data_IF_761236950230
#
_entry.id   IF_761236950230
#
_cell.length_a   1.000
_cell.length_b   1.000
_cell.length_c   1.000
_cell.angle_alpha   90.00
_cell.angle_beta   90.00
_cell.angle_gamma   90.00
#
_symmetry.space_group_name_H-M   'P 1'
#
loop_
_entity.id
_entity.type
_entity.pdbx_description
1 polymer ?
#
# COMPACT_ATOMS: atom_id res chain seq x y z
N UNK A 1 10.84 -6.61 1.46
CA UNK A 1 10.16 -5.56 2.54
C UNK A 1 8.76 -5.50 2.52
N UNK A 2 8.80 -4.86 0.84
CA UNK A 2 7.05 -4.03 0.50
C UNK A 2 6.10 -5.20 0.40
N UNK A 3 6.42 -6.52 0.20
CA UNK A 3 5.51 -7.42 0.06
C UNK A 3 5.18 -7.93 1.56
N UNK A 4 6.51 -8.28 1.92
CA UNK A 4 6.21 -8.84 3.74
C UNK A 4 5.23 -8.28 4.26
N UNK A 5 5.44 -6.95 4.48
CA UNK A 5 4.53 -5.72 5.10
C UNK A 5 3.07 -5.67 4.79
N UNK A 6 2.79 -5.89 3.38
CA UNK A 6 1.42 -6.11 2.93
C UNK A 6 1.00 -7.15 3.61
N UNK A 7 1.64 -8.33 3.15
CA UNK A 7 1.30 -9.84 3.37
C UNK A 7 0.81 -9.89 5.17
N UNK A 8 1.74 -9.52 5.55
CA UNK A 8 1.49 -8.94 6.95
C UNK A 8 0.45 -8.78 7.85
N UNK A 9 0.02 -7.52 6.93
CA UNK A 9 -1.10 -6.63 7.40
C UNK A 9 -2.56 -7.09 6.63
N UNK A 10 -2.15 -8.07 6.02
CA UNK A 10 -3.44 -8.55 5.16
C UNK A 10 -4.30 -9.57 5.74
N UNK A 11 -3.11 -10.67 7.01
CA UNK A 11 -3.14 -11.85 7.99
C UNK A 11 -3.66 -10.91 9.29
N UNK A 12 -4.09 -9.91 9.40
CA UNK A 12 -4.27 -9.20 10.60
C UNK A 12 -3.40 -8.90 11.49
N UNK A 13 -1.82 -8.80 11.68
CA UNK A 13 -1.28 -8.63 12.45
C UNK A 13 -1.12 -6.95 12.49
N UNK A 14 -1.07 -7.08 13.86
CA UNK A 14 -0.68 -5.29 14.21
C UNK A 14 1.15 -5.26 13.42
N UNK A 15 1.30 -3.63 13.53
CA UNK A 15 1.90 -2.85 13.27
C UNK A 15 3.67 -3.31 14.05
N UNK A 16 4.58 -3.23 13.70
CA UNK A 16 5.78 -4.14 14.50
C UNK A 16 6.14 -2.43 14.91
N UNK A 17 5.92 -1.71 15.87
CA UNK A 17 6.11 -0.52 16.76
C UNK A 17 8.01 -0.57 16.93
N UNK A 18 8.35 -1.76 17.82
CA UNK A 18 9.83 -2.13 17.61
C UNK A 18 10.84 -2.37 16.42
N UNK A 19 11.64 -1.82 16.30
CA UNK A 19 13.08 -1.82 15.31
C UNK A 19 13.04 -2.82 15.41
N UNK A 20 14.16 -3.64 15.82
CA UNK A 20 14.42 -4.91 16.20
C UNK A 20 13.62 -5.86 15.97
N UNK A 21 12.29 -6.01 16.11
CA UNK A 21 11.15 -6.63 15.77
C UNK A 21 10.84 -6.86 14.64
N UNK A 22 10.56 -5.48 14.14
CA UNK A 22 10.30 -5.34 12.47
C UNK A 22 11.88 -6.04 11.84
N UNK A 23 12.94 -5.71 12.20
CA UNK A 23 14.29 -5.96 11.34
C UNK A 23 13.91 -7.40 11.35
N UNK A 24 13.86 -7.79 12.36
CA UNK A 24 13.39 -9.85 12.43
C UNK A 24 12.61 -10.34 11.45
N UNK A 25 11.36 -9.85 11.59
CA UNK A 25 10.24 -10.05 10.83
C UNK A 25 10.87 -9.68 9.02
N UNK A 26 11.44 -9.04 8.81
CA UNK A 26 11.26 -8.65 7.39
C UNK A 26 12.50 -9.86 6.98
N UNK A 27 13.63 -9.69 7.84
CA UNK A 27 15.04 -10.88 7.52
C UNK A 27 14.36 -12.34 7.44
N UNK A 28 13.42 -12.21 8.50
CA UNK A 28 12.86 -13.86 8.59
C UNK A 28 12.09 -14.33 7.31
N UNK A 29 11.45 -13.31 6.90
CA UNK A 29 10.23 -13.34 6.12
C UNK A 29 10.64 -13.49 4.25
N UNK A 30 11.95 -12.54 4.12
CA UNK A 30 12.55 -12.35 2.81
C UNK A 30 14.16 -12.10 3.31
N UNK A 31 15.05 -13.25 2.61
CA UNK A 31 16.31 -13.38 3.37
C UNK A 31 17.16 -12.77 2.46
N UNK A 32 16.70 -12.63 1.24
CA UNK A 32 17.79 -11.62 0.24
C UNK A 32 17.94 -9.62 0.61
N UNK A 33 16.71 -9.44 1.96
CA UNK A 33 17.28 -7.98 2.21
C UNK A 33 18.31 -8.30 3.40
N UNK A 34 18.74 -9.29 3.71
CA UNK A 34 19.65 -9.22 5.30
C UNK A 34 20.69 -8.73 5.04
N UNK A 35 20.57 -7.91 6.05
CA UNK A 35 21.58 -6.68 6.26
C UNK A 35 21.33 -5.15 5.50
N UNK A 36 20.29 -5.18 4.84
CA UNK A 36 19.77 -4.19 4.20
C UNK A 36 19.85 -2.81 5.02
N UNK A 37 19.11 -3.36 6.33
CA UNK A 37 18.82 -2.42 7.16
C UNK A 37 19.79 -1.86 7.83
N UNK A 38 21.12 -2.85 8.07
CA UNK A 38 22.79 -1.92 8.73
C UNK A 38 23.43 -1.26 7.53
N UNK A 39 22.86 -1.29 6.54
CA UNK A 39 23.37 -0.29 5.46
C UNK A 39 23.09 0.90 5.08
N UNK A 40 21.33 0.70 5.88
CA UNK A 40 20.49 2.14 5.71
C UNK A 40 21.08 2.74 6.77
N UNK A 41 21.65 2.12 8.12
CA UNK A 41 21.75 2.19 9.30
C UNK A 41 22.98 3.01 9.69
N UNK A 42 23.94 2.34 8.49
CA UNK A 42 25.52 2.95 8.55
C UNK A 42 25.17 4.26 7.55
N UNK A 43 24.81 3.90 6.27
CA UNK A 43 24.64 5.49 5.78
C UNK A 43 24.15 6.48 6.14
N UNK A 44 23.28 6.55 7.04
CA UNK A 44 22.70 7.84 8.03
C UNK A 44 23.74 8.31 8.94
N UNK A 45 25.24 7.95 8.46
CA UNK A 45 27.07 8.21 9.84
C UNK A 45 25.89 8.14 11.31
N UNK A 46 25.82 6.68 11.85
CA UNK A 46 25.47 6.30 12.78
C UNK A 46 26.86 6.26 14.02
N UNK A 47 27.65 6.02 13.19
CA UNK A 47 29.22 5.29 14.61
C UNK A 47 29.67 6.42 15.35
N UNK A 48 29.10 7.78 15.19
CA UNK A 48 29.72 8.83 15.80
C UNK A 48 28.76 9.65 16.66
N UNK A 49 27.48 8.69 16.86
CA UNK A 49 26.28 9.25 17.42
C UNK A 49 26.17 8.47 18.85
N UNK A 50 25.43 9.28 19.83
CA UNK A 50 25.12 8.79 21.32
C UNK A 50 24.13 7.71 21.28
N UNK A 51 24.07 7.31 22.29
CA UNK A 51 23.09 5.74 21.91
C UNK A 51 21.85 5.87 22.09
N UNK A 52 21.28 6.68 22.63
CA UNK A 52 20.06 7.54 22.54
C UNK A 52 19.89 7.64 20.92
N UNK A 53 20.62 8.30 20.27
CA UNK A 53 20.45 9.09 18.92
C UNK A 53 20.52 7.78 17.99
N UNK A 54 21.14 6.70 18.30
CA UNK A 54 21.45 5.26 17.65
C UNK A 54 20.51 4.13 17.86
N UNK A 55 19.04 4.63 19.17
CA UNK A 55 18.47 4.12 19.00
C UNK A 55 17.22 4.49 18.07
N UNK A 56 17.21 6.01 18.49
CA UNK A 56 15.80 6.39 17.53
C UNK A 56 16.27 6.65 15.94
N UNK A 57 17.76 6.40 15.41
CA UNK A 57 17.88 6.08 14.03
C UNK A 57 17.18 4.74 13.14
N UNK A 58 17.41 3.55 14.65
CA UNK A 58 16.63 2.30 14.29
C UNK A 58 15.18 2.96 13.89
N UNK A 59 14.48 3.55 14.63
CA UNK A 59 13.24 3.73 14.76
C UNK A 59 12.21 4.57 13.51
N UNK A 60 13.45 5.35 13.01
CA UNK A 60 13.33 6.32 11.98
C UNK A 60 13.43 5.44 10.92
N UNK A 61 14.38 4.75 10.26
CA UNK A 61 14.74 3.38 9.53
C UNK A 61 13.52 2.78 9.38
N UNK A 62 12.79 2.04 10.11
CA UNK A 62 11.53 1.24 10.44
C UNK A 62 10.64 2.29 9.79
N UNK A 63 10.18 3.40 9.97
CA UNK A 63 9.34 4.12 9.51
C UNK A 63 9.37 4.47 8.21
N UNK A 64 10.49 4.85 7.80
CA UNK A 64 10.76 4.94 5.92
C UNK A 64 10.51 4.35 5.77
N UNK A 65 10.64 2.52 6.26
CA UNK A 65 10.31 1.63 4.97
C UNK A 65 8.76 1.13 5.02
N UNK A 66 8.28 1.51 6.73
CA UNK A 66 7.18 1.41 6.56
C UNK A 66 5.92 2.64 5.48
N UNK A 67 6.90 3.49 5.29
CA UNK A 67 6.26 4.51 4.12
C UNK A 67 6.54 4.46 2.75
N UNK A 68 7.92 3.86 2.95
CA UNK A 68 8.17 2.82 1.00
C UNK A 68 6.94 1.85 1.02
N UNK A 69 6.74 0.94 1.81
CA UNK A 69 5.79 0.25 1.40
C UNK A 69 4.80 0.65 1.20
N UNK A 70 4.19 1.52 1.75
CA UNK A 70 2.15 2.27 1.94
C UNK A 70 2.61 2.83 0.56
N UNK A 71 3.67 3.72 0.09
CA UNK A 71 3.72 4.17 -1.33
C UNK A 71 3.09 3.28 -2.35
N UNK A 72 4.75 2.46 -1.95
CA UNK A 72 4.55 1.25 -3.24
C UNK A 72 3.05 0.76 -3.08
N UNK A 73 2.42 0.33 -2.23
CA UNK A 73 1.40 -0.28 -2.40
C UNK A 73 -0.07 0.26 -3.00
N UNK A 74 0.62 2.12 -2.56
CA UNK A 74 -0.41 2.77 -3.08
C UNK A 74 -0.66 3.29 -4.72
N UNK A 75 0.33 3.11 -5.12
CA UNK A 75 0.40 2.85 -6.52
C UNK A 75 0.12 1.63 -7.28
N UNK A 76 0.87 0.66 -7.06
CA UNK A 76 0.17 -0.61 -7.00
C UNK A 76 -1.41 -1.22 -7.44
N UNK A 77 -2.03 -0.60 -5.93
CA UNK A 77 -3.48 -0.82 -5.73
C UNK A 77 -4.16 0.99 -6.35
N UNK A 78 -3.33 1.66 -6.77
CA UNK A 78 -4.28 2.22 -7.64
C UNK A 78 -4.21 2.39 -9.12
N UNK A 79 -3.02 1.51 -9.38
CA UNK A 79 -2.74 1.07 -11.34
C UNK A 79 -4.23 0.26 -11.52
N UNK A 80 -3.99 -1.32 -10.20
CA UNK A 80 -5.43 -2.23 -10.13
C UNK A 80 -6.13 -1.66 -10.46
N UNK A 81 -6.78 -0.62 -9.82
CA UNK A 81 -8.48 0.20 -9.73
C UNK A 81 -8.55 0.98 -10.87
N UNK A 82 -7.70 1.48 -11.81
CA UNK A 82 -7.63 2.07 -13.05
C UNK A 82 -7.72 1.33 -14.06
N UNK A 83 -7.16 -0.21 -13.87
CA UNK A 83 -7.12 -1.04 -15.15
C UNK A 83 -8.82 -1.85 -14.91
N UNK A 84 -9.17 -2.16 -13.68
CA UNK A 84 -10.83 -1.87 -13.36
C UNK A 84 -11.77 -1.44 -13.91
N UNK A 85 -11.64 -0.08 -13.72
CA UNK A 85 -12.52 1.30 -14.08
C UNK A 85 -12.40 0.59 -15.76
N UNK A 86 -11.17 0.98 -16.01
CA UNK A 86 -11.32 0.66 -18.08
C UNK A 86 -11.61 -0.43 -18.42
N UNK A 87 -11.40 -1.24 -17.72
CA UNK A 87 -12.71 -2.86 -18.40
C UNK A 87 -13.83 -2.83 -18.30
N UNK A 88 -14.44 -2.12 -17.01
CA UNK A 88 -15.94 -2.29 -16.85
C UNK A 88 -16.63 -0.91 -17.81
N UNK A 89 -15.63 0.18 -18.16
CA UNK A 89 -15.76 0.95 -18.86
C UNK A 89 -15.90 0.47 -20.60
N UNK A 90 -14.70 -0.68 -20.65
CA UNK A 90 -14.49 -0.93 -22.06
C UNK A 90 -15.72 -2.27 -22.16
N UNK A 91 -16.65 -2.37 -21.45
CA UNK A 91 -18.01 -3.51 -21.21
C UNK A 91 -17.29 -4.89 -21.25
N UNK A 92 -16.07 -5.25 -20.93
CA UNK A 92 -15.64 -6.28 -19.84
C UNK A 92 -16.53 -7.40 -19.73
N UNK A 93 -17.11 -8.02 -20.03
CA UNK A 93 -17.71 -9.33 -18.87
C UNK A 93 -17.23 -9.33 -17.77
N UNK A 94 -17.90 -9.41 -16.99
CA UNK A 94 -17.63 -9.50 -15.18
C UNK A 94 -16.61 -10.53 -15.36
N UNK A 95 -16.93 -12.15 -15.46
CA UNK A 95 -16.27 -12.51 -15.94
C UNK A 95 -14.76 -12.54 -16.01
N UNK A 96 -14.51 -11.77 -17.28
CA UNK A 96 -13.15 -11.00 -17.49
C UNK A 96 -12.26 -10.87 -16.89
N UNK A 97 -13.13 -9.38 -16.04
CA UNK A 97 -12.77 -8.65 -15.26
C UNK A 97 -12.17 -9.52 -13.81
N UNK A 98 -13.02 -10.65 -13.35
CA UNK A 98 -13.01 -11.28 -12.42
C UNK A 98 -11.50 -12.28 -12.68
N UNK A 99 -11.29 -12.97 -13.77
CA UNK A 99 -10.43 -13.66 -13.83
C UNK A 99 -9.22 -12.92 -14.13
N UNK A 100 -9.00 -11.71 -14.48
CA UNK A 100 -7.63 -11.02 -14.03
C UNK A 100 -7.44 -10.28 -13.12
N UNK A 101 -8.73 -10.14 -11.94
CA UNK A 101 -8.83 -10.06 -10.63
C UNK A 101 -7.83 -10.89 -9.88
N UNK A 102 -8.63 -12.27 -10.10
CA UNK A 102 -7.76 -13.38 -9.57
C UNK A 102 -6.49 -12.80 -9.62
N UNK A 103 -5.98 -12.95 -11.13
CA UNK A 103 -4.70 -13.09 -11.91
C UNK A 103 -3.57 -11.86 -10.73
N UNK A 104 -4.61 -10.75 -10.14
CA UNK A 104 -3.93 -10.26 -9.06
C UNK A 104 -3.65 -8.81 -10.40
N UNK A 105 -4.17 -8.64 -11.69
CA UNK A 105 -3.94 -7.44 -13.04
C UNK A 105 -5.09 -5.91 -12.63
N UNK A 106 -6.17 -6.71 -11.98
CA UNK A 106 -6.93 -5.35 -11.83
C UNK A 106 -7.37 -5.51 -10.47
N UNK A 107 -8.54 -4.78 -9.99
CA UNK A 107 -9.85 -4.74 -9.01
C UNK A 107 -11.09 -5.58 -9.86
N UNK A 108 -11.57 -6.24 -8.57
CA UNK A 108 -12.73 -6.90 -9.12
C UNK A 108 -13.78 -6.49 -9.91
N UNK A 109 -14.76 -6.82 -10.53
CA UNK A 109 -15.82 -6.16 -11.47
C UNK A 109 -16.92 -5.51 -10.28
N UNK A 110 -17.17 -6.10 -9.33
CA UNK A 110 -17.94 -5.38 -8.09
C UNK A 110 -17.24 -4.28 -7.61
N UNK A 111 -15.54 -4.34 -7.20
CA UNK A 111 -15.23 -3.36 -6.86
C UNK A 111 -15.38 -2.04 -7.60
N UNK A 112 -14.96 -2.44 -9.06
CA UNK A 112 -15.10 -0.85 -10.29
C UNK A 112 -16.76 -0.57 -9.90
N UNK A 113 -17.83 -1.52 -10.50
CA UNK A 113 -18.86 -1.49 -10.39
C UNK A 113 -19.28 -0.27 -9.35
N UNK A 114 -19.23 -0.86 -8.32
CA UNK A 114 -19.73 0.06 -6.92
C UNK A 114 -18.75 1.36 -6.93
N UNK A 115 -17.61 1.95 -7.26
CA UNK A 115 -17.03 3.22 -7.55
C UNK A 115 -17.95 3.35 -8.57
N UNK A 116 -18.07 3.54 -9.93
CA UNK A 116 -18.56 4.15 -10.79
C UNK A 116 -19.83 4.85 -10.22
N UNK A 117 -20.82 3.90 -9.58
CA UNK A 117 -21.95 3.85 -9.12
C UNK A 117 -21.74 5.39 -7.67
N UNK A 118 -20.73 5.05 -7.25
CA UNK A 118 -20.60 6.16 -6.12
C UNK A 118 -20.16 7.24 -6.91
N UNK A 119 -19.20 7.19 -7.82
CA UNK A 119 -18.90 8.73 -8.60
C UNK A 119 -20.75 9.17 -9.23
N UNK A 120 -21.18 8.56 -9.33
CA UNK A 120 -22.76 9.13 -10.29
C UNK A 120 -23.36 9.47 -9.33
N UNK A 121 -23.28 9.03 -7.97
CA UNK A 121 -24.16 9.20 -7.02
C UNK A 121 -23.97 10.91 -6.50
N UNK A 122 -22.70 10.84 -6.19
CA UNK A 122 -21.65 11.86 -6.17
C UNK A 122 -22.01 13.27 -6.90
N UNK A 123 -22.16 13.09 -8.11
CA UNK A 123 -22.36 13.96 -8.93
C UNK A 123 -23.63 14.25 -9.32
N UNK A 124 -24.90 13.36 -8.98
CA UNK A 124 -26.28 13.92 -9.09
C UNK A 124 -26.51 14.83 -7.83
N UNK A 125 -25.69 14.45 -6.61
CA UNK A 125 -25.98 15.19 -5.47
C UNK A 125 -25.57 16.43 -5.87
N UNK A 126 -24.23 16.69 -6.26
CA UNK A 126 -23.92 18.04 -6.30
C UNK A 126 -24.11 18.53 -7.26
N UNK A 127 -25.11 18.17 -8.89
CA UNK A 127 -25.80 18.77 -9.52
C UNK A 127 -27.08 19.15 -8.72
N UNK A 128 -27.82 18.43 -8.12
CA UNK A 128 -29.16 18.72 -7.54
C UNK A 128 -28.63 19.73 -6.38
N UNK A 129 -27.85 19.91 -5.62
CA UNK A 129 -27.23 20.87 -4.47
C UNK A 129 -26.93 22.34 -5.37
N UNK A 130 -26.30 22.34 -6.62
CA UNK A 130 -26.12 23.58 -7.41
C UNK A 130 -27.20 23.98 -8.02
N UNK A 131 -28.43 23.44 -8.12
CA UNK A 131 -29.61 23.52 -8.75
C UNK A 131 -30.61 24.25 -7.72
N UNK A 132 -30.21 23.61 -6.37
CA UNK A 132 -30.95 24.31 -5.17
C UNK A 132 -30.48 25.41 -4.56
N UNK A 133 -29.17 25.75 -4.40
CA UNK A 133 -28.68 27.20 -4.29
C UNK A 133 -28.33 28.14 -5.30
N UNK A 134 -28.80 28.01 -6.33
CA UNK A 134 -29.05 29.14 -7.64
C UNK A 134 -30.82 29.03 -8.17
#
# INVERSE_FOLDING_TARGET
>A
MTKVLYQDQREGNLLKLNADDFINLIERKDPEIQGFFNILYNAMNSKDKALKTRKSLKEKIMVLCYEMAELRNKQVSGVKAALGLFFTKSRASAYCINTMANMGLCTTYQTAFNKINGISDKHYDSVKKYIQDH
#
